data_IF_769838440155
#
_entry.id   IF_769838440155
#
_cell.length_a   1.000
_cell.length_b   1.000
_cell.length_c   1.000
_cell.angle_alpha   90.00
_cell.angle_beta   90.00
_cell.angle_gamma   90.00
#
_symmetry.space_group_name_H-M   'P 1'
#
loop_
_entity.id
_entity.type
_entity.pdbx_description
1 polymer ?
#
# COMPACT_ATOMS: atom_id res chain seq x y z
N UNK A 1 -3.19 7.78 17.86
CA UNK A 1 -3.62 8.99 16.87
C UNK A 1 -3.64 8.09 15.61
N UNK A 2 -4.65 8.12 14.89
CA UNK A 2 -4.87 7.22 13.83
C UNK A 2 -4.83 8.69 12.60
N UNK A 3 -3.46 8.69 12.46
CA UNK A 3 -3.18 10.24 11.98
C UNK A 3 -4.15 9.79 10.40
N UNK A 4 -5.05 10.98 10.44
CA UNK A 4 -6.04 11.04 8.67
C UNK A 4 -5.26 11.98 7.95
N UNK A 5 -3.80 12.21 7.76
CA UNK A 5 -3.03 12.68 6.90
C UNK A 5 -3.51 12.85 5.49
N UNK A 6 -3.96 13.40 4.41
CA UNK A 6 -4.52 13.30 3.21
C UNK A 6 -3.67 12.58 2.00
N UNK A 7 -2.16 13.26 2.50
CA UNK A 7 -1.19 11.96 1.93
C UNK A 7 -0.65 11.36 2.06
N UNK A 8 -1.01 9.94 3.75
CA UNK A 8 -0.91 8.97 3.54
C UNK A 8 -1.49 8.20 2.97
N UNK A 9 -3.30 8.76 3.06
CA UNK A 9 -4.21 8.37 2.25
C UNK A 9 -3.78 8.09 0.54
N UNK A 10 -3.05 9.20 0.09
CA UNK A 10 -3.12 9.27 -1.44
C UNK A 10 -1.57 8.41 -1.72
N UNK A 11 -0.77 8.51 -0.65
CA UNK A 11 0.14 7.35 -0.66
C UNK A 11 -0.45 5.96 -1.11
N UNK A 12 -1.25 5.67 -0.21
CA UNK A 12 -2.16 4.19 -0.38
C UNK A 12 -2.46 4.09 -1.14
N UNK A 13 -3.27 4.70 -1.55
CA UNK A 13 -3.77 4.77 -3.13
C UNK A 13 -3.19 4.93 -4.56
N UNK A 14 -2.74 5.71 -4.42
CA UNK A 14 -1.38 5.39 -5.38
C UNK A 14 -0.65 4.17 -5.54
N UNK A 15 -0.46 3.53 -4.33
CA UNK A 15 0.56 2.58 -4.53
C UNK A 15 -0.83 0.65 -4.83
N UNK A 16 -2.04 1.57 -4.85
CA UNK A 16 -2.99 0.33 -4.78
C UNK A 16 -3.74 0.31 -5.95
N UNK A 17 -3.62 1.87 -6.78
CA UNK A 17 -3.42 1.83 -8.42
C UNK A 17 -2.32 1.33 -9.08
N UNK A 18 -1.21 1.17 -9.19
CA UNK A 18 -0.05 0.79 -9.67
C UNK A 18 -0.01 -1.16 -9.22
N UNK A 19 -0.91 -1.47 -8.23
CA UNK A 19 -1.07 -3.06 -8.27
C UNK A 19 -2.06 -3.29 -8.87
N UNK A 20 -3.01 -2.47 -8.87
CA UNK A 20 -4.78 -2.74 -9.71
C UNK A 20 -4.13 -2.54 -11.50
N UNK A 21 -3.15 -1.57 -12.20
CA UNK A 21 -2.54 -1.38 -13.14
C UNK A 21 -1.65 -2.74 -13.27
N UNK A 22 -1.11 -3.40 -12.66
CA UNK A 22 0.28 -4.39 -12.93
C UNK A 22 0.00 -5.75 -12.38
N UNK A 23 -0.94 -5.72 -11.62
CA UNK A 23 -1.73 -7.16 -11.61
C UNK A 23 -2.93 -7.80 -12.45
N UNK A 24 -3.01 -8.90 -12.99
CA UNK A 24 -4.08 -9.14 -13.54
C UNK A 24 -4.28 -10.62 -12.79
N UNK A 25 -5.63 -11.02 -12.73
CA UNK A 25 -6.50 -12.28 -12.02
C UNK A 25 -7.27 -11.60 -10.97
N UNK A 26 -6.80 -12.68 -9.35
CA UNK A 26 -7.65 -12.10 -8.48
C UNK A 26 -7.50 -11.31 -7.64
N UNK A 27 -5.82 -10.74 -7.81
CA UNK A 27 -5.42 -9.81 -6.87
C UNK A 27 -5.94 -8.66 -6.75
N UNK A 28 -6.06 -7.66 -7.86
CA UNK A 28 -6.99 -6.21 -7.86
C UNK A 28 -7.76 -6.40 -6.80
N UNK A 29 -8.70 -7.55 -6.95
CA UNK A 29 -10.25 -7.74 -6.38
C UNK A 29 -9.55 -8.02 -4.74
N UNK A 30 -8.70 -8.41 -4.35
CA UNK A 30 -8.51 -8.81 -3.17
C UNK A 30 -6.74 -8.44 -2.23
N UNK A 31 -7.07 -7.48 -2.26
CA UNK A 31 -5.76 -6.09 -1.81
C UNK A 31 -6.48 -5.05 -0.93
N UNK A 32 -5.89 -5.05 -0.17
CA UNK A 32 -5.72 -3.82 0.62
C UNK A 32 -4.04 -2.78 0.96
N UNK A 33 -4.26 -1.78 1.07
CA UNK A 33 -3.05 -1.50 1.15
C UNK A 33 -3.46 -0.22 2.13
N UNK A 34 -2.08 -0.43 3.33
CA UNK A 34 -2.66 0.68 4.48
C UNK A 34 -0.97 1.18 4.50
N UNK A 35 -1.06 2.36 4.76
CA UNK A 35 0.37 3.17 5.31
C UNK A 35 0.35 3.14 6.82
N UNK A 36 1.26 2.59 7.00
CA UNK A 36 1.78 2.11 8.81
C UNK A 36 2.27 3.99 9.09
N UNK A 37 3.33 4.38 8.21
CA UNK A 37 3.98 5.68 9.01
C UNK A 37 4.41 6.67 7.54
N UNK A 38 4.23 7.74 8.19
CA UNK A 38 5.00 8.52 6.58
C UNK A 38 5.40 9.74 8.06
N UNK A 39 6.73 9.60 7.81
CA UNK A 39 7.71 10.48 8.37
C UNK A 39 8.52 11.24 7.37
N UNK A 40 8.71 12.32 7.94
CA UNK A 40 10.34 12.76 7.61
C UNK A 40 11.84 12.81 8.05
N UNK A 41 12.52 11.69 6.92
CA UNK A 41 13.65 10.81 7.54
C UNK A 41 14.92 11.92 7.31
N UNK A 42 15.99 11.32 7.22
CA UNK A 42 17.58 12.28 7.57
C UNK A 42 17.36 12.91 6.14
N UNK A 43 17.65 14.17 5.97
CA UNK A 43 18.18 15.31 4.74
C UNK A 43 16.86 15.45 4.20
N UNK A 44 15.50 15.43 5.02
CA UNK A 44 14.39 15.88 3.89
C UNK A 44 13.43 14.59 3.12
N UNK A 45 14.33 13.47 3.24
CA UNK A 45 13.59 12.76 2.69
C UNK A 45 12.59 11.96 3.45
N UNK A 46 11.10 11.70 2.87
CA UNK A 46 9.59 11.60 3.12
C UNK A 46 10.10 9.83 3.48
N UNK A 47 9.96 8.99 4.78
CA UNK A 47 10.33 7.89 4.12
C UNK A 47 8.30 6.93 4.33
N UNK A 48 8.23 6.12 3.94
CA UNK A 48 6.76 5.96 3.63
C UNK A 48 6.75 3.90 4.37
N UNK A 49 6.13 3.64 5.09
CA UNK A 49 6.12 2.49 5.39
C UNK A 49 5.04 2.30 5.03
N UNK A 50 4.73 1.67 3.88
CA UNK A 50 3.57 0.48 3.40
C UNK A 50 3.11 -0.66 3.88
N UNK A 51 1.67 -1.23 4.52
CA UNK A 51 1.56 -2.66 3.91
C UNK A 51 0.31 -2.69 3.03
N UNK A 52 1.06 -3.99 2.04
CA UNK A 52 -0.24 -4.36 0.94
C UNK A 52 -0.35 -5.81 2.08
N UNK A 53 -1.99 -6.06 2.05
CA UNK A 53 -2.87 -6.92 2.91
C UNK A 53 -3.59 -7.92 1.80
N UNK A 54 -3.14 -9.06 1.20
CA UNK A 54 -3.91 -9.78 0.70
C UNK A 54 -4.33 -10.67 1.42
N UNK A 55 -5.54 -11.71 1.01
CA UNK A 55 -6.32 -12.89 1.53
C UNK A 55 -5.62 -14.16 1.49
N UNK A 56 -4.73 -14.54 0.49
CA UNK A 56 -3.98 -15.88 0.41
C UNK A 56 -2.75 -15.81 0.21
N UNK A 57 -2.13 -16.77 0.49
CA UNK A 57 -0.87 -17.00 0.09
C UNK A 57 -0.01 -16.82 -1.46
N UNK A 58 -1.06 -17.53 -2.53
CA UNK A 58 -1.07 -17.56 -3.75
C UNK A 58 -1.01 -15.96 -4.43
N UNK A 59 -2.17 -15.30 -3.85
CA UNK A 59 -1.79 -13.80 -4.51
C UNK A 59 -0.24 -13.28 -4.12
N UNK A 60 0.07 -13.76 -2.65
CA UNK A 60 1.40 -12.97 -2.05
C UNK A 60 2.53 -13.12 -2.77
N UNK A 61 2.25 -15.08 -3.74
CA UNK A 61 3.09 -15.06 -4.45
C UNK A 61 3.12 -14.44 -5.93
N UNK A 62 1.69 -13.59 -6.52
CA UNK A 62 1.63 -13.52 -7.65
C UNK A 62 2.16 -11.68 -7.51
N UNK A 63 1.50 -11.04 -6.42
CA UNK A 63 1.96 -10.23 -5.90
C UNK A 63 3.94 -9.08 -6.06
N UNK A 64 4.35 -10.52 -5.38
CA UNK A 64 6.06 -10.15 -5.19
C UNK A 64 6.36 -10.72 -6.59
N UNK A 65 5.74 -11.40 -7.38
CA UNK A 65 6.34 -12.10 -8.71
C UNK A 65 7.72 -13.02 -8.57
N UNK A 66 8.11 -12.88 -10.15
CA UNK A 66 9.36 -13.76 -9.97
C UNK A 66 10.70 -12.75 -9.56
N UNK A 67 11.33 -13.52 -8.00
CA UNK A 67 12.40 -12.82 -7.34
C UNK A 67 11.96 -11.40 -6.90
N UNK A 68 10.78 -11.28 -6.60
CA UNK A 68 10.21 -9.82 -6.19
C UNK A 68 10.20 -8.81 -7.11
N UNK A 69 10.17 -9.32 -8.39
CA UNK A 69 10.40 -7.91 -9.72
C UNK A 69 9.38 -7.25 -9.67
N UNK A 70 8.22 -8.02 -9.77
CA UNK A 70 6.78 -7.03 -9.75
C UNK A 70 6.63 -5.87 -8.44
N UNK A 71 6.46 -6.41 -6.94
CA UNK A 71 6.84 -5.76 -6.03
C UNK A 71 7.59 -4.44 -6.06
N UNK A 72 8.96 -4.88 -6.63
CA UNK A 72 9.85 -3.63 -7.05
C UNK A 72 9.26 -2.82 -8.79
N UNK A 73 8.66 -3.19 -9.34
CA UNK A 73 8.24 -2.51 -9.96
C UNK A 73 6.35 -1.45 -10.00
N UNK A 74 6.05 -2.12 -8.84
CA UNK A 74 4.95 -1.53 -8.17
C UNK A 74 5.91 -0.74 -7.24
N UNK A 75 6.78 -0.56 -6.74
CA UNK A 75 7.06 0.37 -5.61
C UNK A 75 8.05 1.45 -6.51
N UNK A 76 8.64 0.94 -7.43
CA UNK A 76 9.56 2.05 -8.18
C UNK A 76 8.07 3.31 -8.92
N UNK A 77 7.37 2.78 -9.67
CA UNK A 77 6.55 3.56 -10.14
C UNK A 77 5.41 4.45 -9.24
N UNK A 78 5.08 3.24 -7.91
CA UNK A 78 4.42 4.37 -7.02
C UNK A 78 5.43 5.81 -6.14
N UNK A 79 6.68 5.16 -5.86
CA UNK A 79 7.50 5.87 -5.43
C UNK A 79 7.54 7.26 -6.35
N UNK A 80 7.98 7.23 -7.47
CA UNK A 80 8.24 7.96 -8.50
C UNK A 80 6.90 9.16 -8.55
N UNK A 81 5.88 8.23 -8.49
CA UNK A 81 4.57 9.38 -8.26
C UNK A 81 4.28 10.13 -7.45
N UNK A 82 4.12 9.56 -5.97
CA UNK A 82 4.26 10.21 -5.00
C UNK A 82 5.21 11.34 -4.38
N UNK A 83 6.83 11.20 -4.84
CA UNK A 83 7.98 12.18 -5.24
C UNK A 83 7.28 13.38 -6.32
N UNK A 84 6.32 13.13 -6.65
CA UNK A 84 5.96 14.33 -7.87
C UNK A 84 5.18 14.86 -7.28
N UNK A 85 4.12 14.34 -6.50
CA UNK A 85 3.40 15.21 -5.80
C UNK A 85 3.88 15.85 -4.51
N UNK A 86 4.56 14.84 -3.61
CA UNK A 86 5.31 15.92 -2.31
C UNK A 86 6.47 16.94 -2.90
N UNK A 87 6.65 17.00 -4.10
CA UNK A 87 7.92 17.21 -4.40
C UNK A 87 9.01 17.60 -3.22
N UNK A 88 9.41 15.91 -3.14
CA UNK A 88 10.56 15.86 -2.24
C UNK A 88 10.89 14.28 -2.83
N UNK A 89 12.32 13.74 -2.34
CA UNK A 89 12.84 12.78 -2.42
C UNK A 89 12.02 12.20 -1.30
N UNK A 90 11.22 10.35 -1.49
CA UNK A 90 10.78 9.43 -0.83
C UNK A 90 11.48 8.22 -0.88
N UNK A 91 11.31 7.55 0.35
CA UNK A 91 11.85 6.45 0.45
C UNK A 91 10.72 5.66 1.11
N UNK A 92 10.16 4.48 -0.07
CA UNK A 92 9.19 3.82 -0.05
C UNK A 92 9.14 2.03 0.44
N UNK A 93 8.90 1.90 1.51
CA UNK A 93 8.91 0.20 2.06
C UNK A 93 7.89 -0.20 1.81
N UNK A 94 7.60 -1.28 0.81
CA UNK A 94 6.23 -2.10 1.05
C UNK A 94 6.68 -3.78 1.61
N UNK A 95 5.71 -3.49 2.41
CA UNK A 95 5.48 -5.09 2.86
C UNK A 95 4.14 -5.67 2.90
N UNK A 96 4.63 -7.19 2.21
CA UNK A 96 3.09 -7.68 1.81
C UNK A 96 2.92 -8.74 3.20
N UNK A 97 1.55 -8.77 3.76
CA UNK A 97 1.42 -9.28 4.59
C UNK A 97 0.00 -10.22 4.14
N UNK A 98 -0.48 -11.27 4.27
CA UNK A 98 -1.72 -12.42 4.08
C UNK A 98 -2.07 -12.53 5.53
N UNK A 99 -3.41 -11.95 5.25
CA UNK A 99 -4.10 -12.08 6.28
C UNK A 99 -5.62 -12.43 6.12
N UNK A 100 -6.37 -13.82 6.04
CA UNK A 100 -7.60 -14.38 5.52
C UNK A 100 -8.57 -13.39 6.35
N UNK A 101 -9.67 -13.49 5.44
CA UNK A 101 -10.52 -13.22 5.62
C UNK A 101 -11.05 -11.56 6.09
N UNK A 102 -9.76 -10.83 5.53
CA UNK A 102 -9.41 -9.11 6.30
C UNK A 102 -10.66 -8.41 5.91
N UNK A 103 -11.70 -8.56 4.97
CA UNK A 103 -12.66 -7.58 4.34
C UNK A 103 -13.98 -8.44 5.34
N UNK A 104 -14.20 -9.40 5.83
CA UNK A 104 -15.27 -9.90 7.23
C UNK A 104 -14.93 -9.41 8.37
N UNK A 105 -13.62 -9.30 8.48
CA UNK A 105 -13.03 -8.56 10.02
C UNK A 105 -13.32 -7.52 10.36
N UNK A 106 -14.75 -6.73 10.73
CA UNK A 106 -14.90 -5.43 11.22
C UNK A 106 -13.32 -5.00 11.92
N UNK A 107 -12.99 -5.81 12.50
CA UNK A 107 -11.77 -5.19 12.81
C UNK A 107 -10.09 -4.95 12.16
N UNK A 108 -10.51 -5.81 11.48
CA UNK A 108 -8.97 -5.85 10.12
C UNK A 108 -9.88 -4.86 9.67
N UNK A 109 -10.89 -4.24 8.73
CA UNK A 109 -11.49 -3.32 8.46
C UNK A 109 -11.31 -2.02 9.27
N UNK A 110 -11.62 -1.35 10.21
CA UNK A 110 -11.17 -1.01 11.10
C UNK A 110 -9.55 -0.52 11.09
N UNK A 111 -8.60 -1.48 11.13
CA UNK A 111 -7.18 -1.27 11.38
C UNK A 111 -6.81 -0.62 9.81
N UNK A 112 -7.46 -1.08 8.42
CA UNK A 112 -7.48 -0.53 7.27
C UNK A 112 -7.94 0.86 6.66
N UNK A 113 -8.84 1.37 7.92
CA UNK A 113 -9.31 2.84 7.64
C UNK A 113 -10.52 2.49 6.80
N UNK A 114 -11.18 1.24 6.39
CA UNK A 114 -12.48 0.71 5.85
C UNK A 114 -13.54 0.65 6.47
N UNK A 115 -13.47 1.09 7.75
CA UNK A 115 -14.82 1.04 8.15
C UNK A 115 -16.31 2.45 7.48
N UNK A 116 -16.76 2.53 6.88
CA UNK A 116 -18.13 2.56 6.50
C UNK A 116 -18.48 3.77 7.45
N UNK A 117 -18.38 4.93 6.69
CA UNK A 117 -19.11 6.13 7.55
C UNK A 117 -18.54 7.51 7.10
N UNK A 118 -18.04 7.99 5.90
CA UNK A 118 -17.75 9.49 5.73
C UNK A 118 -19.28 9.94 4.88
N UNK A 119 -20.40 10.08 6.01
CA UNK A 119 -21.16 10.90 5.51
C UNK A 119 -21.41 11.78 6.99
#
# INVERSE_FOLDING_TARGET
MITDCPEEFLAGEIIREKIIRLTHLEVPYAVAVVVDSMAEGNKGVVVIDATIYVEKASQKKILIGEKGNLLKKIGSQARQEIEKRLGGKVYLNNFVKVKERWRDNERSLREFGYTHGHH
#
